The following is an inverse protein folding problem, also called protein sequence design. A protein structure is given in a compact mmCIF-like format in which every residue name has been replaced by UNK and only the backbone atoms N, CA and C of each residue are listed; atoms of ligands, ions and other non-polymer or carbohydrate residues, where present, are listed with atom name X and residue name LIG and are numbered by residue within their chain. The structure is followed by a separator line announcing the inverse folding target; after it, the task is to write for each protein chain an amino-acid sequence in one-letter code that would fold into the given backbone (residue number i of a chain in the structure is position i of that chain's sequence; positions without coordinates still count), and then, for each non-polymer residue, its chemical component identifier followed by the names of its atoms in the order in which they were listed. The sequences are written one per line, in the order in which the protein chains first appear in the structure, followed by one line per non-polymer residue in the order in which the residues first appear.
data_IF_601321331083
#
_entry.id   IF_601321331083
#
_cell.length_a   1.000
_cell.length_b   1.000
_cell.length_c   1.000
_cell.angle_alpha   90.00
_cell.angle_beta   90.00
_cell.angle_gamma   90.00
#
_symmetry.space_group_name_H-M   'P 1'
#
loop_
_entity.id
_entity.type
_entity.pdbx_description
1 polymer ?
#
# COMPACT_ATOMS: atom_id res chain seq x y z
N UNK A 1 5.15 -0.94 -20.61
CA UNK A 1 4.76 -2.39 -19.50
C UNK A 1 6.21 -3.84 -18.94
N UNK A 2 6.29 -3.30 -17.95
CA UNK A 2 7.04 -4.71 -17.73
C UNK A 2 6.91 -6.16 -16.81
N UNK A 3 7.03 -7.01 -16.97
CA UNK A 3 6.60 -8.36 -16.03
C UNK A 3 8.06 -7.99 -15.18
N UNK A 4 7.40 -8.59 -13.91
CA UNK A 4 8.44 -8.68 -12.68
C UNK A 4 7.61 -10.43 -11.79
N UNK A 5 8.37 -11.41 -11.73
CA UNK A 5 7.75 -12.91 -11.76
C UNK A 5 8.54 -13.39 -10.24
N UNK A 6 9.15 -12.40 -9.86
CA UNK A 6 9.54 -12.69 -8.37
C UNK A 6 8.61 -12.66 -6.95
N UNK A 7 8.89 -13.88 -5.86
CA UNK A 7 8.17 -14.15 -4.61
C UNK A 7 8.57 -13.22 -3.73
N UNK A 8 9.79 -11.96 -3.20
CA UNK A 8 10.25 -11.92 -2.68
C UNK A 8 9.18 -10.03 -2.60
N UNK A 9 9.69 -9.88 -1.10
CA UNK A 9 8.71 -7.85 -0.84
C UNK A 9 9.64 -7.18 -2.00
N UNK A 10 8.85 -6.31 -2.39
CA UNK A 10 9.53 -5.42 -3.12
C UNK A 10 8.98 -3.81 -2.53
N UNK A 11 10.58 -2.94 -3.19
CA UNK A 11 9.45 -1.72 -2.37
C UNK A 11 9.23 -0.78 -3.96
N UNK A 12 7.93 -0.82 -3.94
CA UNK A 12 6.87 0.21 -4.91
C UNK A 12 7.44 1.43 -5.17
N UNK A 13 7.13 2.82 -3.63
CA UNK A 13 7.26 4.06 -3.97
C UNK A 13 7.74 4.09 -2.60
N UNK A 14 8.88 4.97 -2.59
CA UNK A 14 9.45 5.17 -1.45
C UNK A 14 10.22 6.83 -1.95
N UNK A 15 10.35 7.88 -0.97
CA UNK A 15 11.10 9.11 -1.07
C UNK A 15 13.02 8.71 -1.63
N UNK A 16 13.38 9.02 -2.45
CA UNK A 16 14.94 8.98 -2.94
C UNK A 16 15.40 9.85 -1.66
N UNK A 17 15.18 10.82 -1.38
CA UNK A 17 15.56 11.59 -0.63
C UNK A 17 14.98 12.27 0.41
N UNK A 18 15.22 12.23 1.96
CA UNK A 18 14.41 12.99 2.78
C UNK A 18 14.33 14.65 2.25
N UNK A 19 12.88 14.62 2.26
CA UNK A 19 12.85 16.35 1.95
C UNK A 19 11.51 16.60 3.01
N UNK A 20 12.06 17.55 3.86
CA UNK A 20 11.16 18.42 5.07
C UNK A 20 9.83 19.20 4.31
N UNK A 21 9.72 19.76 3.67
CA UNK A 21 8.42 19.67 3.05
C UNK A 21 7.29 18.54 2.34
N UNK A 22 7.77 17.60 2.45
CA UNK A 22 6.58 16.06 2.16
C UNK A 22 6.76 15.38 3.53
N UNK A 23 5.83 14.59 3.69
CA UNK A 23 5.18 13.55 4.35
C UNK A 23 6.09 12.71 3.79
N UNK A 24 6.71 11.89 4.49
CA UNK A 24 7.67 10.30 4.47
C UNK A 24 6.20 9.22 4.69
N UNK A 25 6.93 8.11 3.35
CA UNK A 25 6.05 7.30 3.63
C UNK A 25 7.06 5.85 2.56
N UNK A 26 6.59 4.94 3.00
CA UNK A 26 7.13 3.32 2.34
C UNK A 26 5.91 2.72 2.17
N UNK A 27 5.95 2.08 0.73
CA UNK A 27 5.06 1.25 -0.12
C UNK A 27 6.02 -0.22 -0.41
N UNK A 28 5.94 -1.02 -0.09
CA UNK A 28 6.03 -2.63 0.04
C UNK A 28 5.31 -2.94 -0.44
N UNK A 29 5.36 -4.28 -1.45
CA UNK A 29 4.46 -5.31 -1.86
C UNK A 29 5.33 -6.83 -1.32
N UNK A 30 4.55 -7.56 -1.34
CA UNK A 30 5.01 -9.44 -1.20
C UNK A 30 4.13 -9.85 -2.13
N UNK A 31 4.98 -10.26 -3.41
CA UNK A 31 4.25 -11.34 -4.19
C UNK A 31 4.37 -13.02 -3.75
N UNK A 32 3.55 -13.78 -4.27
CA UNK A 32 3.28 -15.46 -3.57
C UNK A 32 3.26 -16.03 -5.55
N UNK A 33 3.44 -17.29 -5.40
CA UNK A 33 3.37 -17.91 -5.87
C UNK A 33 2.20 -18.75 -5.82
N UNK A 34 1.41 -19.01 -6.66
CA UNK A 34 -0.01 -19.65 -6.46
C UNK A 34 -0.64 -21.16 -7.40
N UNK A 35 1.01 -21.72 -7.09
CA UNK A 35 0.61 -23.11 -8.17
C UNK A 35 0.74 -23.00 -9.41
N UNK A 36 1.90 -22.18 -10.17
CA UNK A 36 2.06 -21.59 -11.44
C UNK A 36 3.60 -21.32 -11.39
N UNK A 37 4.22 -22.50 -11.24
CA UNK A 37 6.17 -22.06 -10.65
C UNK A 37 6.47 -20.42 -11.54
N UNK A 38 5.85 -20.00 -12.53
CA UNK A 38 6.92 -18.92 -13.26
C UNK A 38 5.85 -17.85 -13.11
N UNK A 39 4.68 -17.90 -12.47
CA UNK A 39 3.76 -16.10 -12.14
C UNK A 39 3.74 -16.06 -10.81
N UNK A 40 4.01 -14.96 -10.55
CA UNK A 40 4.09 -14.42 -8.64
C UNK A 40 2.94 -13.39 -8.85
N UNK A 41 1.76 -13.07 -7.63
CA UNK A 41 0.59 -12.25 -7.79
C UNK A 41 0.73 -11.93 -6.14
N UNK A 42 0.32 -10.45 -6.11
CA UNK A 42 0.44 -9.55 -5.02
C UNK A 42 -0.21 -10.78 -3.94
N UNK A 43 0.37 -10.19 -2.83
CA UNK A 43 -0.25 -11.20 -1.55
C UNK A 43 -0.34 -10.51 -0.72
N UNK A 44 0.13 -8.92 -0.46
CA UNK A 44 -0.09 -8.01 0.29
C UNK A 44 1.24 -6.58 0.46
N UNK A 45 0.19 -5.80 0.59
CA UNK A 45 0.43 -4.22 0.32
C UNK A 45 0.80 -3.68 2.01
N UNK A 46 2.27 -3.71 2.01
CA UNK A 46 2.48 -2.59 3.35
C UNK A 46 2.73 -1.28 3.17
N UNK A 47 1.93 -0.69 4.06
CA UNK A 47 1.97 1.19 3.63
C UNK A 47 2.77 1.47 5.08
N UNK A 48 3.80 2.03 5.28
CA UNK A 48 4.63 2.45 6.14
C UNK A 48 3.99 4.00 5.86
N UNK A 49 3.04 4.82 7.06
CA UNK A 49 2.69 6.27 7.07
C UNK A 49 2.80 6.69 8.32
N UNK A 50 2.96 8.16 8.62
CA UNK A 50 2.43 8.72 10.10
C UNK A 50 3.24 7.96 11.13
N UNK A 51 4.24 7.02 10.86
CA UNK A 51 4.68 6.38 12.02
C UNK A 51 3.97 5.13 12.85
N UNK A 52 3.08 4.71 11.37
CA UNK A 52 2.16 3.84 11.73
C UNK A 52 2.29 2.65 10.65
N UNK A 53 2.16 1.10 10.49
CA UNK A 53 2.52 0.07 9.92
C UNK A 53 0.98 -0.27 9.46
N UNK A 54 0.45 -0.10 7.97
CA UNK A 54 -0.62 -0.74 7.46
C UNK A 54 -0.79 -1.59 6.75
N UNK A 55 -1.22 -2.70 6.81
CA UNK A 55 -0.97 -4.03 5.80
C UNK A 55 -2.29 -4.43 5.14
N UNK A 56 -2.44 -4.09 4.10
CA UNK A 56 -3.56 -4.54 3.10
C UNK A 56 -3.28 -5.99 2.63
N UNK A 57 -3.79 -6.78 2.48
CA UNK A 57 -3.97 -8.23 2.21
C UNK A 57 -5.17 -8.73 2.16
N UNK A 58 -4.71 -10.37 0.98
CA UNK A 58 -5.32 -10.93 0.44
C UNK A 58 -7.43 -11.11 0.83
N UNK A 59 -7.79 -11.18 0.67
CA UNK A 59 -9.19 -11.18 0.77
C UNK A 59 -9.70 -9.92 1.67
N UNK A 60 -9.18 -8.86 1.17
CA UNK A 60 -9.41 -7.38 1.96
C UNK A 60 -9.49 -7.33 3.45
N UNK A 61 -8.33 -8.10 3.75
CA UNK A 61 -7.72 -7.98 5.00
C UNK A 61 -6.91 -6.73 5.32
N UNK A 62 -7.60 -5.74 6.88
CA UNK A 62 -6.13 -4.67 7.12
C UNK A 62 -5.98 -5.06 8.43
N UNK A 63 -4.74 -4.76 8.56
CA UNK A 63 -4.17 -4.91 9.86
C UNK A 63 -3.50 -3.37 9.95
N UNK A 64 -3.24 -2.63 11.08
CA UNK A 64 -2.48 -1.75 11.44
C UNK A 64 -1.67 -1.85 12.81
N UNK A 65 -0.58 -1.93 12.62
CA UNK A 65 -0.06 -1.92 13.45
C UNK A 65 0.63 -3.79 13.81
N UNK A 66 0.37 -4.20 13.11
CA UNK A 66 -0.22 -6.11 12.98
C UNK A 66 -1.20 -6.36 13.61
N UNK A 67 -2.23 -5.40 14.41
CA UNK A 67 -3.76 -5.93 14.59
C UNK A 67 -4.61 -5.71 14.06
N UNK A 68 -5.44 -6.57 13.17
CA UNK A 68 -6.55 -6.82 12.37
C UNK A 68 -7.60 -5.78 13.33
N UNK A 69 -8.56 -5.34 11.71
CA UNK A 69 -9.41 -4.30 11.86
C UNK A 69 -10.01 -4.49 10.93
N UNK A 70 -11.59 -3.85 10.63
CA UNK A 70 -12.61 -3.81 10.37
C UNK A 70 -12.65 -2.37 9.42
N UNK A 71 -12.80 -1.94 8.05
CA UNK A 71 -13.14 -0.79 7.68
C UNK A 71 -14.46 -0.33 7.92
N UNK A 72 -14.75 0.59 8.16
CA UNK A 72 -14.10 1.76 7.66
C UNK A 72 -12.76 1.78 8.96
N UNK A 73 -11.99 2.84 9.12
CA UNK A 73 -11.19 3.22 9.80
C UNK A 73 -10.95 4.50 9.67
N UNK A 74 -11.10 5.48 10.61
CA UNK A 74 -11.07 6.71 10.95
C UNK A 74 -10.34 7.26 12.23
N UNK A 75 -9.32 8.00 12.02
CA UNK A 75 -8.89 9.07 13.14
C UNK A 75 -7.76 7.78 14.35
N UNK A 76 -7.51 6.38 13.89
CA UNK A 76 -6.56 5.25 14.47
C UNK A 76 -5.18 6.02 13.80
N UNK A 77 -5.07 6.49 13.23
CA UNK A 77 -3.77 7.55 12.50
C UNK A 77 -4.19 8.65 11.88
N UNK A 78 -3.08 9.28 12.49
CA UNK A 78 -3.80 10.86 12.29
C UNK A 78 -3.71 11.00 11.06
N UNK A 79 -4.47 11.72 9.88
CA UNK A 79 -4.43 12.30 8.69
C UNK A 79 -4.32 11.33 8.03
N UNK A 80 -4.96 9.38 8.28
CA UNK A 80 -5.12 8.59 7.40
C UNK A 80 -6.41 7.69 7.79
N UNK A 81 -7.39 7.34 6.51
CA UNK A 81 -8.33 7.13 6.45
C UNK A 81 -7.94 5.49 5.79
N UNK A 82 -9.14 4.79 6.34
CA UNK A 82 -8.98 3.38 5.67
C UNK A 82 -10.72 2.62 5.02
N UNK A 83 -10.91 2.65 3.76
CA UNK A 83 -12.26 2.46 3.39
C UNK A 83 -12.33 1.23 2.50
N UNK A 84 -13.51 0.94 2.60
CA UNK A 84 -14.02 -0.04 1.48
C UNK A 84 -14.90 0.70 0.18
N UNK A 85 -14.13 0.03 -0.96
CA UNK A 85 -15.14 1.08 -2.17
C UNK A 85 -15.18 -0.01 -3.24
N UNK A 86 -16.39 -0.55 -3.73
CA UNK A 86 -16.30 -1.46 -4.36
C UNK A 86 -15.89 -2.94 -4.08
N UNK A 87 -14.61 -3.41 -4.65
CA UNK A 87 -13.33 -4.62 -4.98
C UNK A 87 -12.33 -4.28 -3.60
N UNK A 88 -12.12 -2.86 -3.48
CA UNK A 88 -11.23 -2.43 -3.08
C UNK A 88 -11.12 -2.19 -1.90
N UNK A 89 -9.79 -2.16 -1.00
CA UNK A 89 -9.47 -1.32 0.05
C UNK A 89 -8.90 -0.12 -0.44
N UNK A 90 -9.24 1.17 0.32
CA UNK A 90 -8.57 2.11 -0.22
C UNK A 90 -8.31 2.81 1.12
N UNK A 91 -6.53 3.06 1.49
CA UNK A 91 -6.23 3.85 2.22
C UNK A 91 -5.74 5.57 1.10
N UNK A 92 -6.35 6.12 2.23
CA UNK A 92 -6.08 7.80 1.94
C UNK A 92 -5.20 8.34 2.61
N UNK A 93 -4.63 9.11 2.58
CA UNK A 93 -3.90 10.48 2.98
C UNK A 93 -4.26 11.87 3.04
N UNK A 94 -4.24 12.99 4.13
CA UNK A 94 -4.69 14.10 4.33
C UNK A 94 -3.37 15.10 2.96
N UNK A 95 -2.50 14.14 2.77
CA UNK A 95 -1.64 15.14 1.82
C UNK A 95 -1.77 13.95 0.46
N UNK A 96 -2.72 13.52 0.32
CA UNK A 96 -2.84 12.98 -0.89
C UNK A 96 -2.86 12.00 -1.45
N UNK A 97 -1.84 10.93 -0.49
CA UNK A 97 -1.49 9.32 -1.49
C UNK A 97 -2.73 8.72 -0.72
N UNK A 98 -2.89 7.84 -2.14
CA UNK A 98 -4.12 7.11 -2.47
C UNK A 98 -3.52 5.57 -2.79
N UNK A 99 -3.67 4.37 -1.52
CA UNK A 99 -3.48 3.07 -1.88
C UNK A 99 -4.58 2.32 -2.27
N UNK A 100 -5.05 1.64 -3.55
CA UNK A 100 -5.86 1.11 -3.67
C UNK A 100 -5.86 -0.93 -3.93
N UNK A 101 -5.96 -1.57 -3.09
CA UNK A 101 -6.20 -3.25 -3.38
C UNK A 101 -7.12 -3.79 -2.99
N UNK A 102 -7.31 -4.35 -3.98
CA UNK A 102 -8.21 -5.33 -4.56
C UNK A 102 -8.70 -6.32 -3.47
N UNK A 103 -7.38 -6.73 -3.10
CA UNK A 103 -7.15 -8.05 -1.72
C UNK A 103 -7.11 -9.24 -2.91
N UNK A 104 -6.24 -8.89 -3.87
CA UNK A 104 -6.07 -10.02 -4.87
C UNK A 104 -5.48 -10.41 -5.44
N UNK A 105 -4.59 -9.53 -6.32
CA UNK A 105 -3.57 -9.16 -7.28
C UNK A 105 -3.30 -7.40 -8.17
N UNK A 106 -4.46 -6.61 -8.05
CA UNK A 106 -4.38 -5.23 -8.65
C UNK A 106 -4.40 -4.44 -6.99
N UNK A 107 -3.30 -3.37 -7.74
CA UNK A 107 -2.96 -2.80 -6.44
C UNK A 107 -2.60 -1.55 -7.90
N UNK A 108 -3.34 -0.34 -7.04
CA UNK A 108 -3.01 1.14 -7.59
C UNK A 108 -2.27 2.36 -6.56
N UNK A 109 -1.62 2.98 -7.08
CA UNK A 109 -1.43 3.96 -6.16
C UNK A 109 -1.38 5.28 -6.95
N UNK A 110 -1.77 6.33 -6.31
CA UNK A 110 -1.81 7.62 -6.96
C UNK A 110 -1.03 8.42 -6.04
N UNK A 111 -0.34 9.26 -6.44
CA UNK A 111 0.61 10.69 -5.31
C UNK A 111 0.19 12.08 -6.11
N UNK A 112 -0.09 12.80 -5.35
CA UNK A 112 0.31 14.44 -5.94
C UNK A 112 1.48 14.84 -6.00
N UNK A 113 1.00 15.68 -7.77
CA UNK A 113 2.57 16.37 -8.39
C UNK A 113 3.49 16.74 -7.39
N UNK A 114 2.93 16.85 -5.94
CA UNK A 114 4.15 17.67 -5.52
C UNK A 114 5.40 16.68 -5.18
N UNK A 115 5.35 15.43 -5.50
CA UNK A 115 6.16 14.32 -5.27
C UNK A 115 6.86 13.71 -6.76
N UNK A 116 6.42 14.41 -7.76
CA UNK A 116 7.69 14.46 -8.72
C UNK A 116 8.93 14.57 -8.83
N UNK A 117 9.38 13.69 -9.43
CA UNK A 117 11.16 13.70 -9.77
C UNK A 117 11.57 13.68 -8.16
N UNK A 118 10.64 12.42 -7.16
CA UNK A 118 11.42 12.49 -5.45
C UNK A 118 11.66 11.15 -5.33
N UNK A 119 10.73 10.16 -5.84
CA UNK A 119 10.49 9.04 -5.75
C UNK A 119 10.71 8.02 -6.88
#
# INVERSE_FOLDING_TARGET
MVSFMGTCTYTLVTLCHADPRLPAFNITAKNEERGQPEASYLRLVTVEVAGATVTLQKSRRVLIDGQRVRTPVEGRIPGVSITTSGIYVVLETDFGLVVKFDGNHHLEIQLPGTYFDKV
#
